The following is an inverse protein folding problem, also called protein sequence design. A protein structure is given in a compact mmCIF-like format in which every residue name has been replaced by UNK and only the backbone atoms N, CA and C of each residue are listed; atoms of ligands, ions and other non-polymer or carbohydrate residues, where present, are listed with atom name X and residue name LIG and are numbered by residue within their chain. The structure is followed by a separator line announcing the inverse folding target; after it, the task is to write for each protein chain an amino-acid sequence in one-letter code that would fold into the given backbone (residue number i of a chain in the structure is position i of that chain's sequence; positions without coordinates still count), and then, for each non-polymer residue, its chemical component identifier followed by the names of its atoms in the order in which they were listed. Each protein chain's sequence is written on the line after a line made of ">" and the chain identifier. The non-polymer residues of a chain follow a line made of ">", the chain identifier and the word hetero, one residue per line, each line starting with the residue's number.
data_IF_950656740858
#
_entry.id   IF_950656740858
#
_cell.length_a   1.000
_cell.length_b   1.000
_cell.length_c   1.000
_cell.angle_alpha   90.00
_cell.angle_beta   90.00
_cell.angle_gamma   90.00
#
_symmetry.space_group_name_H-M   'P 1'
#
loop_
_entity.id
_entity.type
_entity.pdbx_description
1 polymer ?
#
# COMPACT_ATOMS: atom_id res chain seq x y z
N UNK A 1 -13.35 -22.72 -5.66
CA UNK A 1 -13.16 -22.39 -5.53
C UNK A 1 -13.05 -21.75 -5.37
N UNK A 2 -13.34 -21.49 -5.50
CA UNK A 2 -13.12 -20.99 -5.69
C UNK A 2 -13.09 -19.99 -5.84
N UNK A 3 -13.13 -19.27 -5.95
CA UNK A 3 -13.39 -18.85 -6.14
C UNK A 3 -12.99 -17.87 -5.51
N UNK A 4 -13.49 -17.99 -5.31
CA UNK A 4 -13.21 -16.66 -5.07
C UNK A 4 -12.49 -16.31 -4.50
N UNK A 5 -12.15 -16.48 -4.30
CA UNK A 5 -11.28 -15.85 -4.00
C UNK A 5 -10.71 -15.69 -4.86
N UNK A 6 -10.66 -15.74 -4.87
CA UNK A 6 -9.97 -15.04 -5.70
C UNK A 6 -10.50 -13.73 -6.72
N UNK A 7 -10.96 -13.56 -5.86
CA UNK A 7 -11.03 -12.17 -5.98
C UNK A 7 -10.52 -11.75 -5.01
N UNK A 8 -9.18 -10.68 -4.91
CA UNK A 8 -8.85 -9.97 -4.12
C UNK A 8 -10.14 -8.78 -3.41
N UNK A 9 -10.18 -8.07 -2.39
CA UNK A 9 -11.13 -7.23 -2.10
C UNK A 9 -10.43 -5.99 -2.38
N UNK A 10 -10.89 -4.80 -2.09
CA UNK A 10 -10.50 -3.39 -2.64
C UNK A 10 -9.03 -3.41 -1.30
N UNK A 11 -9.30 -3.96 -0.04
CA UNK A 11 -8.30 -3.52 1.45
C UNK A 11 -7.64 -4.49 0.55
N UNK A 12 -7.33 -5.34 -0.10
CA UNK A 12 -6.21 -6.51 0.10
C UNK A 12 -5.59 -6.14 -1.13
N UNK A 13 -5.53 -5.51 -2.20
CA UNK A 13 -4.97 -4.88 -2.74
C UNK A 13 -4.59 -3.71 -2.73
N UNK A 14 -4.93 -2.79 -1.80
CA UNK A 14 -4.45 -1.69 -1.38
C UNK A 14 -3.58 -2.06 -0.51
N UNK A 15 -3.49 -3.21 0.70
CA UNK A 15 -2.68 -3.69 1.56
C UNK A 15 -1.22 -3.88 0.88
N UNK A 16 -2.02 -4.93 -0.29
CA UNK A 16 -0.68 -4.94 -1.36
C UNK A 16 0.53 -4.05 -1.28
N UNK A 17 0.24 -3.30 -2.21
CA UNK A 17 0.37 -1.85 -2.66
C UNK A 17 0.85 -1.12 -1.74
N UNK A 18 0.52 -1.06 -0.36
CA UNK A 18 1.34 -0.07 0.43
C UNK A 18 2.01 -0.99 1.11
N UNK A 19 2.61 -2.21 1.42
CA UNK A 19 3.77 -2.90 1.31
C UNK A 19 4.95 -2.49 0.35
N UNK A 20 4.06 -2.93 -0.40
CA UNK A 20 5.50 -2.77 -1.72
C UNK A 20 5.68 -1.14 -1.55
N UNK A 21 5.07 -0.26 -1.73
CA UNK A 21 5.50 1.26 -1.57
C UNK A 21 6.85 1.37 -0.15
N UNK A 22 6.19 0.13 0.77
CA UNK A 22 6.83 1.04 1.84
C UNK A 22 8.28 -0.06 1.92
N UNK A 23 8.47 -1.20 1.13
CA UNK A 23 9.82 -2.16 0.59
C UNK A 23 10.57 -1.08 0.23
N UNK A 24 9.86 -0.33 -0.74
CA UNK A 24 10.58 0.21 -2.00
C UNK A 24 11.06 2.13 -1.09
N UNK A 25 10.55 2.16 -0.72
CA UNK A 25 10.82 3.34 0.39
C UNK A 25 11.92 2.97 1.23
N UNK A 26 12.36 2.03 1.60
CA UNK A 26 13.53 1.18 2.58
C UNK A 26 14.67 1.27 1.89
N UNK A 27 14.47 0.14 0.40
CA UNK A 27 15.65 0.65 -0.31
C UNK A 27 16.08 1.38 -1.13
N UNK A 28 15.08 2.44 -1.09
CA UNK A 28 15.83 3.76 -1.62
C UNK A 28 16.21 4.95 -0.53
N UNK A 29 16.14 4.54 0.57
CA UNK A 29 16.23 5.10 2.07
C UNK A 29 17.78 5.60 2.14
N UNK A 30 18.79 4.60 1.33
CA UNK A 30 19.69 4.80 1.72
C UNK A 30 20.55 5.27 0.42
N UNK A 31 19.88 4.96 -1.05
CA UNK A 31 20.37 5.74 -2.18
C UNK A 31 19.43 6.87 -2.73
N UNK A 32 18.29 6.80 -2.36
CA UNK A 32 17.81 8.50 -3.05
C UNK A 32 16.82 8.61 -1.83
N UNK A 33 17.09 9.60 -0.96
CA UNK A 33 16.18 9.74 -0.01
C UNK A 33 14.87 10.06 -0.46
N UNK A 34 15.05 11.60 -1.86
CA UNK A 34 14.02 12.02 -2.21
C UNK A 34 12.76 11.09 -2.79
N UNK A 35 13.33 10.11 -3.41
CA UNK A 35 12.49 8.59 -4.03
C UNK A 35 11.75 8.27 -2.47
N UNK A 36 12.60 7.78 -1.73
CA UNK A 36 12.00 7.41 -0.61
C UNK A 36 10.90 8.05 -0.26
N UNK A 37 11.04 9.67 0.38
CA UNK A 37 9.80 10.29 0.60
C UNK A 37 8.99 10.28 -0.02
N UNK A 38 9.24 10.31 -1.07
CA UNK A 38 7.64 9.93 -2.33
C UNK A 38 7.14 9.10 -2.09
N UNK A 39 8.19 8.07 -1.91
CA UNK A 39 7.81 6.49 -1.50
C UNK A 39 6.48 6.49 -0.56
N UNK A 40 7.14 6.88 0.90
CA UNK A 40 6.26 6.91 1.82
C UNK A 40 5.17 7.90 1.51
N UNK A 41 5.14 8.81 0.93
CA UNK A 41 3.89 9.56 0.82
C UNK A 41 2.77 9.05 0.17
N UNK A 42 3.43 7.89 -1.02
CA UNK A 42 2.41 7.21 -1.26
C UNK A 42 2.17 6.24 -0.85
N UNK A 43 2.40 6.10 -0.13
CA UNK A 43 1.93 4.88 1.13
C UNK A 43 1.26 5.10 1.73
N UNK A 44 1.16 6.43 2.56
CA UNK A 44 0.30 7.45 3.46
C UNK A 44 -1.16 7.57 2.83
N UNK A 45 -1.44 7.75 1.51
CA UNK A 45 -2.23 7.83 0.47
C UNK A 45 -2.75 6.63 0.53
N UNK A 46 -2.49 5.63 0.82
CA UNK A 46 -2.77 4.31 0.00
C UNK A 46 -3.31 3.88 1.78
N UNK A 47 -2.61 4.31 2.63
CA UNK A 47 -3.16 3.81 4.21
C UNK A 47 -4.60 4.78 4.47
N UNK A 48 -4.33 5.93 3.75
CA UNK A 48 -6.29 6.76 4.22
C UNK A 48 -6.77 5.83 3.53
N UNK A 49 -7.00 5.20 2.28
CA UNK A 49 -7.60 4.87 1.68
C UNK A 49 -8.24 3.70 2.16
N UNK A 50 -6.93 2.51 2.51
CA UNK A 50 -7.76 1.77 3.21
C UNK A 50 -8.26 1.69 4.68
N UNK A 51 -8.12 2.82 5.58
CA UNK A 51 -8.55 3.35 6.52
C UNK A 51 -10.03 3.98 6.29
N UNK A 52 -10.63 4.51 5.31
CA UNK A 52 -11.66 4.55 4.75
C UNK A 52 -12.73 3.17 4.14
N UNK A 53 -11.77 2.74 3.72
CA UNK A 53 -12.94 1.70 3.42
C UNK A 53 -13.15 0.72 4.46
N UNK A 54 -12.40 0.46 5.45
CA UNK A 54 -12.29 -0.02 7.09
C UNK A 54 -13.35 0.55 7.56
N UNK A 55 -13.31 1.52 7.47
CA UNK A 55 -14.62 2.27 8.62
C UNK A 55 -15.94 2.46 7.82
N UNK A 56 -15.79 2.85 6.58
CA UNK A 56 -17.21 2.66 5.74
C UNK A 56 -17.67 1.46 6.32
N UNK A 57 -17.69 0.41 6.29
CA UNK A 57 -19.06 -0.44 6.55
C UNK A 57 -19.85 -0.45 7.01
#
# INVERSE_FOLDING_TARGET
>A
MLNIFKKKSKVEKLNTKYKKLLEESYKLSTTNRRLSDSKVAEANEILKQITLLKNDR
#
